data_IF_804057754534
#
_entry.id   IF_804057754534
#
_cell.length_a   1.000
_cell.length_b   1.000
_cell.length_c   1.000
_cell.angle_alpha   90.00
_cell.angle_beta   90.00
_cell.angle_gamma   90.00
#
_symmetry.space_group_name_H-M   'P 1'
#
loop_
_entity.id
_entity.type
_entity.pdbx_description
1 polymer ?
#
# COMPACT_ATOMS: atom_id res chain seq x y z
N UNK A 1 11.24 12.49 27.70
CA UNK A 1 10.48 11.13 26.65
C UNK A 1 10.36 11.63 25.83
N UNK A 2 11.22 11.14 24.42
CA UNK A 2 11.49 11.21 23.01
C UNK A 2 9.56 10.73 23.05
N UNK A 3 9.00 11.07 21.66
CA UNK A 3 7.98 10.39 21.26
C UNK A 3 8.18 9.83 20.59
N UNK A 4 8.00 8.30 20.93
CA UNK A 4 7.53 7.27 19.92
C UNK A 4 7.11 7.92 18.19
N UNK A 5 7.63 7.43 17.33
CA UNK A 5 7.74 7.94 15.69
C UNK A 5 6.64 6.78 15.83
N UNK A 6 5.12 7.13 14.75
CA UNK A 6 4.68 6.19 14.25
C UNK A 6 5.15 5.26 13.67
N UNK A 7 5.14 4.30 13.34
CA UNK A 7 5.27 2.81 12.25
C UNK A 7 4.02 2.81 11.27
N UNK A 8 4.63 3.49 9.74
CA UNK A 8 3.93 3.54 8.97
C UNK A 8 4.03 2.49 8.14
N UNK A 9 3.52 1.19 7.22
CA UNK A 9 3.53 0.21 6.79
C UNK A 9 2.42 0.73 5.33
N UNK A 10 3.10 1.47 4.12
CA UNK A 10 1.82 1.44 3.01
C UNK A 10 1.93 0.15 1.67
N UNK A 11 0.86 -0.55 1.58
CA UNK A 11 0.18 -1.12 0.34
C UNK A 11 -0.18 -0.78 -0.62
N UNK A 12 0.04 -0.95 -1.53
CA UNK A 12 0.35 -0.11 -3.14
C UNK A 12 0.15 0.99 -2.84
N UNK A 13 1.14 1.03 -2.92
CA UNK A 13 2.49 2.19 -2.09
C UNK A 13 2.36 3.27 -3.37
N UNK A 14 2.39 3.09 -4.31
CA UNK A 14 2.62 3.93 -5.69
C UNK A 14 3.74 4.92 -5.49
N UNK A 15 3.87 6.30 -5.13
CA UNK A 15 4.82 7.28 -5.27
C UNK A 15 4.64 7.77 -3.83
N UNK A 16 3.91 7.20 -2.42
CA UNK A 16 3.75 7.69 -1.62
C UNK A 16 3.11 9.14 -1.05
N UNK A 17 1.90 8.95 -1.35
CA UNK A 17 0.86 9.96 -1.53
C UNK A 17 0.58 10.71 0.22
N UNK A 18 0.54 9.36 0.65
CA UNK A 18 0.42 9.21 2.45
C UNK A 18 1.35 9.40 2.87
N UNK A 19 2.76 9.07 2.81
CA UNK A 19 3.93 9.58 3.62
C UNK A 19 4.11 10.76 2.99
N UNK A 20 3.67 11.84 1.94
CA UNK A 20 3.94 13.04 1.90
C UNK A 20 2.73 13.63 2.92
N UNK A 21 1.56 13.14 2.65
CA UNK A 21 0.56 13.37 3.55
C UNK A 21 0.87 13.63 5.14
N UNK A 22 1.61 12.61 5.64
CA UNK A 22 1.89 12.45 7.13
C UNK A 22 2.99 13.62 7.19
N UNK A 23 4.12 13.85 6.49
CA UNK A 23 5.13 15.24 6.27
C UNK A 23 4.63 16.00 6.39
N UNK A 24 3.37 16.50 5.70
CA UNK A 24 2.81 18.22 5.71
C UNK A 24 2.05 18.26 7.15
N UNK A 25 1.13 17.16 7.69
CA UNK A 25 0.86 17.74 8.87
C UNK A 25 1.65 17.57 9.83
N UNK A 26 2.97 17.23 9.82
CA UNK A 26 3.76 17.27 10.72
C UNK A 26 3.71 16.44 12.16
N UNK A 27 3.70 14.99 11.58
CA UNK A 27 3.43 13.82 12.59
C UNK A 27 4.74 13.05 12.34
N UNK A 28 5.67 12.90 13.34
CA UNK A 28 6.67 12.44 13.53
C UNK A 28 6.22 10.46 13.59
N UNK A 29 6.63 10.55 12.21
CA UNK A 29 6.24 8.59 11.40
C UNK A 29 7.50 8.56 10.67
N UNK A 30 7.62 7.02 11.00
CA UNK A 30 8.67 6.10 10.44
C UNK A 30 7.88 5.00 8.95
N UNK A 31 8.84 5.00 7.79
CA UNK A 31 8.12 4.04 6.68
C UNK A 31 8.57 2.95 7.20
N UNK A 32 8.21 1.88 7.59
CA UNK A 32 9.25 0.49 7.93
C UNK A 32 9.00 -0.55 6.82
N UNK A 33 8.30 -0.07 5.78
CA UNK A 33 8.30 -1.02 4.52
C UNK A 33 7.30 -0.28 3.95
N UNK A 34 7.41 -0.78 2.50
CA UNK A 34 6.30 -0.50 1.59
C UNK A 34 6.18 -2.03 0.75
N UNK A 35 4.85 -2.20 0.02
CA UNK A 35 4.27 -3.07 -0.78
C UNK A 35 3.93 -2.08 -2.03
N UNK A 36 4.82 -2.38 -2.85
CA UNK A 36 4.48 -2.42 -4.76
C UNK A 36 5.44 -3.04 -5.74
N UNK A 37 4.60 -3.20 -6.73
CA UNK A 37 5.10 -4.22 -7.73
C UNK A 37 5.38 -3.23 -9.00
N UNK A 38 4.87 -2.19 -8.90
CA UNK A 38 5.33 -1.20 -10.51
C UNK A 38 6.57 -0.62 -9.89
N UNK A 39 7.26 -1.10 -11.40
CA UNK A 39 9.15 -0.57 -10.73
C UNK A 39 9.04 0.81 -11.11
N UNK A 40 7.90 1.37 -11.84
CA UNK A 40 8.76 2.54 -11.83
C UNK A 40 8.13 3.52 -10.76
N UNK A 41 6.80 3.15 -10.25
CA UNK A 41 6.75 3.79 -8.72
C UNK A 41 7.37 3.73 -7.99
N UNK A 42 8.50 2.67 -7.61
CA UNK A 42 9.15 2.07 -6.53
C UNK A 42 10.14 3.23 -6.71
N UNK A 43 11.15 3.36 -7.81
CA UNK A 43 11.80 4.39 -8.19
C UNK A 43 11.81 5.42 -8.01
N UNK A 44 10.30 5.96 -8.40
CA UNK A 44 9.54 7.36 -8.14
C UNK A 44 9.53 7.74 -6.78
N UNK A 45 8.93 6.51 -5.91
CA UNK A 45 9.18 6.70 -4.13
C UNK A 45 10.17 7.32 -3.14
N UNK A 46 11.11 6.11 -3.88
CA UNK A 46 12.86 6.41 -3.27
C UNK A 46 13.54 7.53 -3.34
N UNK A 47 12.91 8.36 -4.94
CA UNK A 47 13.58 9.55 -5.37
C UNK A 47 12.96 11.02 -4.23
N UNK A 48 11.53 10.19 -4.21
CA UNK A 48 10.68 11.19 -3.62
C UNK A 48 11.15 11.44 -2.12
N UNK A 49 11.33 10.09 -1.29
CA UNK A 49 11.04 9.87 0.39
C UNK A 49 12.39 10.00 1.12
N UNK A 50 12.86 8.77 -0.07
CA UNK A 50 14.25 8.81 -0.03
C UNK A 50 16.00 9.29 -0.15
N UNK A 51 15.32 10.26 -0.11
CA UNK A 51 16.67 11.04 -1.11
C UNK A 51 17.75 11.37 -0.33
N UNK A 52 17.70 11.15 1.30
CA UNK A 52 18.96 12.24 2.35
C UNK A 52 18.92 10.62 2.43
N UNK A 53 18.12 9.26 1.84
CA UNK A 53 19.17 8.11 2.68
C UNK A 53 20.13 7.94 2.08
N UNK A 54 21.48 6.73 2.64
CA UNK A 54 22.57 6.48 1.66
C UNK A 54 22.21 5.34 0.68
N UNK A 55 23.00 5.93 -0.12
CA UNK A 55 22.70 4.72 -1.42
C UNK A 55 23.78 3.74 -1.37
N UNK A 56 22.91 2.50 -1.12
CA UNK A 56 23.66 1.04 -0.51
C UNK A 56 24.53 0.85 -1.41
N UNK A 57 25.51 -0.13 -1.21
CA UNK A 57 26.73 -0.79 -1.87
C UNK A 57 25.96 -1.46 -3.34
N UNK A 58 26.42 -1.30 -4.55
CA UNK A 58 25.75 -1.83 -5.55
C UNK A 58 26.87 -3.37 -5.73
N UNK A 59 26.87 -4.10 -5.38
CA UNK A 59 26.74 -5.80 -5.93
C UNK A 59 27.20 -5.99 -7.17
N UNK A 60 27.44 -7.47 -7.34
CA UNK A 60 27.75 -7.82 -8.95
C UNK A 60 26.54 -7.96 -9.09
N UNK A 61 26.11 -7.30 -10.72
CA UNK A 61 25.05 -7.62 -11.55
C UNK A 61 23.66 -8.76 -10.86
N UNK A 62 24.65 -9.97 -11.05
CA UNK A 62 23.81 -11.30 -10.75
C UNK A 62 23.66 -11.34 -9.53
N UNK A 63 24.21 -10.59 -8.18
CA UNK A 63 23.36 -10.79 -7.11
C UNK A 63 22.30 -9.70 -6.65
N UNK A 64 21.93 -8.21 -7.99
CA UNK A 64 21.40 -7.83 -7.71
C UNK A 64 20.18 -8.10 -8.07
N UNK A 65 20.13 -9.06 -9.39
CA UNK A 65 19.16 -10.19 -10.01
C UNK A 65 19.10 -11.13 -9.29
N UNK A 66 19.62 -11.71 -8.46
CA UNK A 66 19.62 -12.89 -7.54
C UNK A 66 18.77 -12.18 -6.20
N UNK A 67 18.68 -11.11 -5.77
CA UNK A 67 18.10 -10.28 -4.79
C UNK A 67 16.77 -9.59 -5.03
N UNK A 68 16.67 -9.13 -6.50
CA UNK A 68 15.58 -8.91 -7.10
C UNK A 68 14.19 -9.74 -7.55
N UNK A 69 14.69 -11.27 -7.82
CA UNK A 69 14.04 -12.38 -7.72
C UNK A 69 13.41 -12.76 -6.50
N UNK A 70 13.62 -12.39 -5.39
CA UNK A 70 12.89 -12.65 -4.24
C UNK A 70 11.67 -11.94 -3.95
N UNK A 71 11.42 -10.73 -4.95
CA UNK A 71 10.41 -10.10 -5.15
C UNK A 71 9.74 -10.52 -6.37
N UNK A 72 8.21 -10.42 -7.08
CA UNK A 72 7.89 -10.07 -8.33
C UNK A 72 6.87 -8.35 -8.28
N UNK A 73 8.08 -8.22 -9.53
CA UNK A 73 8.02 -6.85 -9.77
C UNK A 73 6.80 -6.64 -11.26
N UNK A 74 6.88 -5.66 -11.77
CA UNK A 74 5.87 -5.09 -13.07
C UNK A 74 6.29 -4.07 -13.57
N UNK A 75 6.65 -4.24 -15.36
CA UNK A 75 7.01 -2.43 -15.50
C UNK A 75 5.70 -2.09 -16.44
N UNK A 76 4.99 -3.11 -16.62
CA UNK A 76 3.87 -2.36 -17.11
C UNK A 76 2.24 -2.17 -16.40
N UNK A 77 2.37 -2.99 -15.13
CA UNK A 77 1.42 -2.80 -13.88
C UNK A 77 0.21 -4.47 -14.30
N UNK A 78 0.87 -4.31 -15.47
CA UNK A 78 -0.15 -5.32 -16.00
C UNK A 78 0.42 -6.94 -15.57
N UNK A 79 1.71 -7.36 -16.19
CA UNK A 79 2.21 -8.73 -16.18
C UNK A 79 3.42 -8.66 -15.24
N UNK A 80 3.92 -9.47 -14.41
CA UNK A 80 5.29 -10.05 -14.08
C UNK A 80 6.46 -9.90 -15.14
N UNK A 81 7.25 -8.77 -14.88
CA UNK A 81 8.85 -8.56 -15.72
C UNK A 81 9.81 -9.83 -15.23
N UNK A 82 10.37 -10.28 -16.22
CA UNK A 82 11.74 -10.60 -15.94
C UNK A 82 12.79 -9.73 -15.54
N UNK A 83 13.39 -9.76 -14.22
CA UNK A 83 14.58 -9.28 -14.21
C UNK A 83 15.70 -9.31 -14.55
N UNK A 84 16.34 -10.48 -15.39
CA UNK A 84 17.40 -10.49 -16.03
C UNK A 84 17.38 -9.68 -17.18
N UNK A 85 15.84 -9.54 -17.84
CA UNK A 85 15.83 -8.28 -19.07
C UNK A 85 15.96 -7.17 -18.90
N UNK A 86 16.21 -6.69 -17.50
CA UNK A 86 16.45 -5.25 -17.86
C UNK A 86 18.11 -4.72 -18.08
N UNK A 87 17.85 -3.41 -18.43
CA UNK A 87 18.88 -2.90 -18.69
C UNK A 87 19.39 -2.52 -17.70
N UNK A 88 21.10 -2.50 -17.66
CA UNK A 88 22.00 -2.35 -16.45
C UNK A 88 21.65 -1.00 -15.54
N UNK A 89 21.60 0.08 -15.93
CA UNK A 89 21.27 1.12 -15.15
C UNK A 89 19.74 0.78 -14.36
N UNK A 90 18.43 0.80 -15.16
CA UNK A 90 16.97 0.58 -14.38
C UNK A 90 17.58 -0.35 -13.31
N UNK A 91 18.46 -1.65 -13.97
CA UNK A 91 18.63 -2.69 -12.67
C UNK A 91 19.17 -1.93 -11.43
N UNK A 92 20.26 -1.20 -11.72
CA UNK A 92 20.70 -0.69 -10.50
C UNK A 92 19.99 0.17 -9.49
N UNK A 93 18.95 0.86 -10.57
CA UNK A 93 18.15 1.91 -9.62
C UNK A 93 16.94 1.23 -8.89
N UNK A 94 16.25 0.38 -9.86
CA UNK A 94 15.42 -0.87 -9.01
C UNK A 94 15.94 -1.59 -7.98
N UNK A 95 17.21 -1.82 -7.65
CA UNK A 95 18.00 -2.37 -6.27
C UNK A 95 18.32 -1.00 -5.73
N UNK A 96 18.81 -0.06 -6.43
CA UNK A 96 18.78 1.06 -5.19
C UNK A 96 17.40 1.11 -4.46
N UNK A 97 16.72 1.73 -5.34
CA UNK A 97 14.82 1.74 -4.83
C UNK A 97 14.51 1.23 -4.13
N UNK A 98 14.43 -0.28 -4.20
CA UNK A 98 13.63 -1.16 -3.59
C UNK A 98 14.88 -1.52 -2.00
N UNK A 99 15.92 -1.45 -2.25
CA UNK A 99 16.79 -1.31 -0.50
C UNK A 99 16.13 0.08 0.48
N UNK A 100 16.31 1.09 -0.34
CA UNK A 100 15.85 2.31 0.45
C UNK A 100 14.66 2.21 0.73
N UNK A 101 13.82 1.99 -0.04
CA UNK A 101 12.22 1.82 0.19
C UNK A 101 11.41 0.73 1.27
N UNK A 102 12.44 -0.16 1.58
CA UNK A 102 12.46 -1.41 2.10
C UNK A 102 11.13 -2.25 1.39
N UNK A 103 11.14 -2.18 0.04
CA UNK A 103 10.17 -2.70 -0.72
C UNK A 103 9.49 -3.81 -0.60
N UNK A 104 9.09 -4.32 -0.41
CA UNK A 104 8.38 -5.88 -0.29
C UNK A 104 7.76 -6.57 -1.87
N UNK A 105 7.62 -5.91 -2.67
CA UNK A 105 6.95 -6.15 -4.08
C UNK A 105 5.99 -6.23 -4.02
N UNK A 106 5.17 -7.44 -5.04
CA UNK A 106 3.45 -7.81 -5.11
C UNK A 106 3.13 -7.96 -3.95
N UNK A 107 1.94 -7.62 -3.75
CA UNK A 107 0.99 -7.81 -2.31
C UNK A 107 0.43 -9.52 -2.59
N UNK A 108 0.60 -9.95 -3.38
CA UNK A 108 -0.05 -11.40 -3.57
C UNK A 108 1.08 -12.34 -3.18
N UNK A 109 2.45 -12.05 -3.12
CA UNK A 109 3.69 -12.65 -2.26
C UNK A 109 3.95 -12.16 -0.95
N UNK A 110 3.89 -11.10 -0.53
CA UNK A 110 3.78 -10.81 0.90
C UNK A 110 3.05 -11.59 1.79
N UNK A 111 3.99 -11.69 2.75
CA UNK A 111 3.44 -12.76 3.95
C UNK A 111 3.53 -11.76 5.35
N UNK A 112 2.58 -12.11 6.14
CA UNK A 112 2.71 -11.58 7.59
C UNK A 112 3.87 -11.80 8.30
N UNK A 113 4.65 -12.78 8.43
CA UNK A 113 6.02 -13.35 8.47
C UNK A 113 7.16 -12.88 8.47
N UNK A 114 6.93 -11.72 7.13
CA UNK A 114 8.01 -11.08 6.27
C UNK A 114 7.76 -9.43 6.61
N UNK A 115 6.42 -9.04 7.04
CA UNK A 115 6.09 -7.90 7.21
C UNK A 115 6.57 -7.26 8.49
N UNK A 116 7.12 -5.98 8.70
CA UNK A 116 7.94 -5.55 10.01
C UNK A 116 6.27 -5.11 10.50
N UNK A 117 6.42 -4.93 12.22
CA UNK A 117 5.33 -4.39 12.96
C UNK A 117 5.34 -3.36 12.44
N UNK A 118 4.13 -2.81 12.32
CA UNK A 118 3.47 -1.17 12.19
C UNK A 118 2.47 -0.90 12.83
N UNK A 119 2.53 0.16 13.34
CA UNK A 119 1.07 1.04 14.06
C UNK A 119 0.36 1.42 13.17
N UNK A 120 0.62 1.73 11.91
CA UNK A 120 -0.37 2.26 10.85
C UNK A 120 -0.12 1.54 9.59
N UNK A 121 -1.01 0.39 9.19
CA UNK A 121 -1.47 0.03 7.63
C UNK A 121 -2.20 1.16 6.96
N UNK A 122 -1.52 1.76 5.60
CA UNK A 122 -2.16 2.35 4.64
C UNK A 122 -2.39 1.32 3.49
N UNK A 123 -4.11 1.15 2.69
CA UNK A 123 -3.93 0.88 1.71
C UNK A 123 -4.48 1.11 0.64
N UNK A 124 -4.32 1.37 -0.58
CA UNK A 124 -4.93 1.92 -1.66
C UNK A 124 -5.03 0.92 -3.20
N UNK A 125 -5.68 0.28 -2.81
CA UNK A 125 -5.94 -0.87 -3.69
C UNK A 125 -6.16 -0.14 -5.27
N UNK A 126 -5.80 -1.04 -6.27
CA UNK A 126 -6.37 -0.21 -7.37
C UNK A 126 -7.68 -0.17 -7.80
N UNK A 127 -7.95 0.69 -8.54
CA UNK A 127 -9.64 1.12 -8.55
C UNK A 127 -10.06 1.03 -10.03
N UNK A 128 -9.44 -0.11 -10.86
CA UNK A 128 -9.35 0.22 -12.35
C UNK A 128 -10.67 -0.75 -12.58
N UNK A 129 -11.71 -1.46 -11.44
CA UNK A 129 -12.47 -2.51 -11.82
C UNK A 129 -14.03 -1.69 -11.53
N UNK A 130 -13.70 -0.91 -10.59
CA UNK A 130 -14.48 0.32 -9.86
C UNK A 130 -14.78 1.52 -10.32
N UNK A 131 -14.30 2.02 -11.29
CA UNK A 131 -14.19 2.96 -12.06
C UNK A 131 -15.78 3.27 -13.23
N UNK A 132 -16.28 4.02 -13.41
CA UNK A 132 -17.01 3.70 -14.74
C UNK A 132 -16.53 4.18 -15.72
N UNK A 133 -15.45 4.36 -16.27
CA UNK A 133 -14.29 3.81 -17.06
C UNK A 133 -14.06 2.55 -17.21
N UNK A 134 -13.83 1.79 -16.10
CA UNK A 134 -13.75 0.12 -15.97
C UNK A 134 -14.76 -0.73 -16.69
N UNK A 135 -14.36 -1.57 -16.42
CA UNK A 135 -15.42 -3.15 -16.59
C UNK A 135 -16.85 -3.30 -15.38
N UNK A 136 -16.45 -2.56 -14.95
CA UNK A 136 -17.40 -2.58 -13.19
C UNK A 136 -17.48 -4.01 -12.75
N UNK A 137 -16.51 -4.59 -12.64
CA UNK A 137 -16.33 -5.99 -12.30
C UNK A 137 -16.34 -5.78 -10.61
N UNK A 138 -16.44 -4.70 -9.95
CA UNK A 138 -16.30 -4.43 -8.42
C UNK A 138 -15.39 -5.43 -7.92
N UNK A 139 -15.24 -5.22 -6.55
CA UNK A 139 -14.30 -5.79 -5.58
C UNK A 139 -14.98 -7.34 -5.01
N UNK A 140 -15.39 -8.11 -5.92
CA UNK A 140 -16.09 -9.21 -5.28
C UNK A 140 -15.35 -10.31 -5.30
N UNK A 141 -14.69 -11.09 -4.28
CA UNK A 141 -13.93 -11.55 -3.62
C UNK A 141 -13.70 -12.86 -4.42
N UNK A 142 -12.08 -13.31 -5.08
CA UNK A 142 -12.39 -14.71 -6.00
C UNK A 142 -12.74 -14.14 -7.24
N UNK A 143 -12.66 -13.09 -7.50
CA UNK A 143 -12.92 -12.66 -9.44
C UNK A 143 -11.82 -12.25 -9.97
N UNK A 144 -11.15 -12.34 -9.42
CA UNK A 144 -9.24 -11.79 -9.80
C UNK A 144 -9.21 -10.74 -10.96
N UNK A 145 -10.29 -9.87 -10.65
CA UNK A 145 -10.28 -7.83 -10.61
C UNK A 145 -9.23 -7.54 -9.98
N UNK A 146 -8.24 -6.58 -10.68
CA UNK A 146 -7.14 -6.21 -9.67
C UNK A 146 -7.83 -5.26 -8.65
N UNK A 147 -9.60 -4.77 -8.58
CA UNK A 147 -9.92 -4.69 -7.36
C UNK A 147 -10.42 -5.32 -6.12
N UNK A 148 -10.29 -6.65 -6.64
CA UNK A 148 -10.07 -7.98 -5.70
C UNK A 148 -8.71 -8.27 -4.83
N UNK A 149 -7.58 -7.18 -5.53
CA UNK A 149 -6.23 -7.17 -4.23
C UNK A 149 -6.81 -6.86 -2.74
N UNK A 150 -7.86 -6.15 -2.79
CA UNK A 150 -8.40 -5.83 -0.97
C UNK A 150 -8.70 -6.96 -0.53
N UNK A 151 -8.74 -8.07 -0.96
CA UNK A 151 -8.90 -9.48 -0.19
C UNK A 151 -7.25 -10.12 0.04
N UNK A 152 -6.20 -9.42 -0.58
CA UNK A 152 -4.82 -9.75 -0.42
C UNK A 152 -5.01 -8.93 1.17
N UNK A 153 -4.93 -8.13 1.34
CA UNK A 153 -5.70 -7.36 2.70
C UNK A 153 -6.16 -8.28 4.12
N UNK A 154 -7.01 -9.03 3.70
CA UNK A 154 -7.78 -9.37 4.06
C UNK A 154 -6.97 -10.71 4.65
N UNK A 155 -6.14 -11.54 3.76
CA UNK A 155 -5.49 -12.56 4.30
C UNK A 155 -3.90 -11.51 4.97
N UNK A 156 -3.31 -11.12 4.60
CA UNK A 156 -2.42 -9.86 5.78
C UNK A 156 -2.79 -10.08 6.85
N UNK A 157 -4.36 -9.60 6.81
CA UNK A 157 -4.56 -9.34 8.58
C UNK A 157 -4.86 -10.41 8.98
N UNK A 158 -5.62 -11.60 8.77
CA UNK A 158 -5.68 -12.74 9.02
C UNK A 158 -4.14 -13.36 9.19
N UNK A 159 -3.15 -13.19 8.50
CA UNK A 159 -2.09 -13.52 9.08
C UNK A 159 -1.26 -13.06 10.32
N UNK A 160 -1.74 -11.61 10.72
CA UNK A 160 -1.20 -10.90 11.44
C UNK A 160 -1.88 -11.32 12.44
N UNK A 161 -3.34 -11.98 13.10
CA UNK A 161 -3.72 -11.59 14.02
C UNK A 161 -3.85 -12.88 14.57
N UNK A 162 -3.34 -14.05 14.10
CA UNK A 162 -2.63 -15.06 14.15
C UNK A 162 -1.45 -14.64 15.19
N UNK A 163 -0.48 -13.85 14.93
CA UNK A 163 0.71 -13.54 15.38
C UNK A 163 0.61 -12.47 16.67
N UNK A 164 -0.60 -12.12 16.85
CA UNK A 164 -1.17 -10.76 18.01
C UNK A 164 -0.47 -9.51 17.05
N UNK A 165 -0.35 -9.25 16.08
CA UNK A 165 0.40 -7.91 15.16
C UNK A 165 -0.30 -7.22 14.61
N UNK A 166 -1.58 -7.12 14.73
CA UNK A 166 -2.67 -6.27 13.99
C UNK A 166 -2.09 -4.91 14.27
N UNK A 167 -1.80 -4.22 13.20
CA UNK A 167 -1.72 -2.73 13.31
C UNK A 167 -2.93 -2.01 14.17
N UNK A 168 -2.38 -1.05 14.41
CA UNK A 168 -3.33 -0.31 16.01
C UNK A 168 -4.33 0.90 14.81
N UNK A 169 -4.21 0.96 13.59
CA UNK A 169 -5.18 1.57 13.02
C UNK A 169 -4.88 1.33 11.18
N UNK A 170 -5.43 1.48 10.44
CA UNK A 170 -5.89 0.98 9.27
C UNK A 170 -6.65 2.34 8.11
N UNK A 171 -5.62 2.35 7.35
CA UNK A 171 -6.73 3.93 6.42
C UNK A 171 -6.48 3.18 4.75
N UNK A 172 -8.36 3.23 4.70
CA UNK A 172 -8.19 2.48 3.46
C UNK A 172 -8.52 4.04 2.18
N UNK A 173 -7.94 4.19 1.16
CA UNK A 173 -8.27 5.20 0.40
C UNK A 173 -8.50 4.48 -1.04
N UNK A 174 -9.43 4.74 -1.53
CA UNK A 174 -10.00 4.85 -2.82
C UNK A 174 -10.72 5.59 -3.75
N UNK A 175 -11.23 5.30 -4.91
CA UNK A 175 -12.00 6.14 -5.65
C UNK A 175 -13.44 6.25 -4.82
N UNK A 176 -14.40 7.65 -4.78
CA UNK A 176 -15.80 7.67 -4.44
C UNK A 176 -16.37 6.53 -5.10
N UNK A 177 -16.17 6.00 -6.10
CA UNK A 177 -16.96 4.51 -6.73
C UNK A 177 -17.25 3.39 -5.52
N UNK A 178 -16.20 3.65 -4.83
CA UNK A 178 -16.12 2.77 -3.68
C UNK A 178 -17.75 2.58 -3.10
N UNK A 179 -18.54 3.80 -2.43
CA UNK A 179 -19.16 3.50 -1.54
C UNK A 179 -20.73 3.77 -3.14
N UNK A 180 -20.47 3.22 -4.49
CA UNK A 180 -21.62 2.84 -5.27
C UNK A 180 -22.89 1.59 -5.08
N UNK A 181 -23.81 1.99 -5.20
CA UNK A 181 -24.67 0.75 -4.56
C UNK A 181 -24.47 -0.65 -5.10
N UNK A 182 -23.31 -0.85 -6.66
CA UNK A 182 -22.90 -1.90 -6.88
C UNK A 182 -22.23 -2.33 -6.32
N UNK A 183 -21.24 -1.85 -5.16
CA UNK A 183 -19.92 -2.25 -4.52
C UNK A 183 -20.04 -2.69 -2.96
N UNK A 184 -21.79 -1.94 -2.73
CA UNK A 184 -22.38 -1.50 -1.32
C UNK A 184 -21.86 -3.39 -0.17
N UNK A 185 -22.28 -4.23 -1.16
CA UNK A 185 -22.17 -5.75 -0.77
C UNK A 185 -20.97 -5.95 -0.57
N UNK A 186 -20.04 -5.72 -1.51
CA UNK A 186 -18.49 -6.10 -1.09
C UNK A 186 -17.48 -5.27 -0.22
N UNK A 187 -18.12 -3.40 0.33
CA UNK A 187 -17.88 -3.20 1.18
C UNK A 187 -17.86 -3.37 2.19
N UNK A 188 -19.04 -3.81 2.40
CA UNK A 188 -20.20 -4.13 4.09
C UNK A 188 -19.24 -5.55 4.19
N UNK A 189 -19.04 -6.59 3.41
CA UNK A 189 -18.73 -7.87 4.02
C UNK A 189 -16.99 -7.42 4.21
N UNK A 190 -16.25 -6.39 3.52
CA UNK A 190 -15.16 -6.21 4.14
C UNK A 190 -14.94 -4.87 5.65
N UNK A 191 -16.09 -4.47 6.06
CA UNK A 191 -15.82 -3.45 7.50
C UNK A 191 -16.44 -4.63 8.04
N UNK A 192 -17.15 -5.62 8.00
CA UNK A 192 -17.74 -6.65 8.65
C UNK A 192 -16.31 -7.33 9.05
N UNK A 193 -15.81 -7.71 8.34
CA UNK A 193 -14.39 -8.26 8.91
C UNK A 193 -13.44 -7.62 9.14
N UNK A 194 -13.43 -6.45 9.49
CA UNK A 194 -12.67 -5.93 10.43
C UNK A 194 -13.25 -5.76 12.01
N UNK A 195 -14.23 -5.43 11.71
CA UNK A 195 -14.99 -5.77 13.00
C UNK A 195 -14.80 -6.99 13.92
N UNK A 196 -14.90 -8.41 13.15
CA UNK A 196 -14.61 -9.47 13.52
C UNK A 196 -13.10 -9.69 13.86
N UNK A 197 -12.58 -8.79 13.71
CA UNK A 197 -11.06 -8.80 14.09
C UNK A 197 -10.45 -7.62 15.43
N UNK A 198 -11.28 -7.16 15.79
CA UNK A 198 -11.88 -6.29 16.75
C UNK A 198 -11.41 -4.47 16.36
N UNK A 199 -11.69 -4.09 15.01
CA UNK A 199 -11.80 -2.83 14.74
C UNK A 199 -12.93 -1.98 14.57
N UNK A 200 -12.95 -1.08 14.68
CA UNK A 200 -14.28 -0.17 14.91
C UNK A 200 -13.72 1.06 13.60
N UNK A 201 -14.75 0.89 12.77
CA UNK A 201 -14.50 1.47 11.72
C UNK A 201 -15.65 2.77 11.48
N UNK A 202 -14.46 3.91 11.25
CA UNK A 202 -15.08 5.23 11.20
C UNK A 202 -15.90 5.46 9.78
N UNK A 203 -17.01 7.04 9.80
CA UNK A 203 -17.33 6.91 8.69
C UNK A 203 -16.87 7.42 7.64
N UNK A 204 -17.22 6.78 6.27
CA UNK A 204 -16.21 7.06 4.87
C UNK A 204 -16.48 8.39 4.77
N UNK A 205 -15.24 8.75 4.51
CA UNK A 205 -15.47 10.72 4.14
C UNK A 205 -14.70 10.78 2.64
N UNK A 206 -15.36 11.33 2.34
CA UNK A 206 -15.37 11.53 0.88
C UNK A 206 -14.56 13.04 0.57
N UNK A 207 -13.56 13.23 0.10
CA UNK A 207 -12.76 14.57 0.55
C UNK A 207 -12.10 14.51 -1.21
N UNK A 208 -12.16 15.85 -1.70
CA UNK A 208 -12.25 16.63 -2.71
C UNK A 208 -10.76 17.24 -2.49
N UNK A 209 -9.52 17.00 -3.33
CA UNK A 209 -8.39 17.91 -3.83
C UNK A 209 -8.39 19.48 -3.88
N UNK A 210 -9.99 19.70 -4.52
CA UNK A 210 -9.89 21.51 -4.73
C UNK A 210 -10.51 21.84 -3.51
N UNK A 211 -10.67 21.59 -2.45
CA UNK A 211 -11.24 21.54 -0.87
C UNK A 211 -10.00 21.98 -0.23
N UNK A 212 -8.45 21.66 -0.70
CA UNK A 212 -7.27 21.81 -0.16
C UNK A 212 -6.37 22.35 -0.39
N UNK A 213 -6.81 23.39 -1.87
CA UNK A 213 -6.37 24.00 -2.27
C UNK A 213 -5.52 23.31 -3.40
N UNK A 214 -5.33 22.54 -3.93
CA UNK A 214 -4.96 21.52 -5.35
C UNK A 214 -6.11 21.50 -6.53
N UNK A 215 -5.27 22.60 -7.65
CA UNK A 215 -6.38 22.74 -8.88
C UNK A 215 -6.54 21.35 -9.37
N UNK A 216 -6.98 20.79 -8.56
CA UNK A 216 -7.49 19.13 -9.08
C UNK A 216 -8.83 18.97 -8.65
N UNK A 217 -10.23 18.39 -9.32
CA UNK A 217 -11.38 18.04 -9.40
C UNK A 217 -10.73 16.87 -9.15
N UNK A 218 -10.79 15.94 -7.84
CA UNK A 218 -10.44 14.55 -7.17
C UNK A 218 -10.96 14.65 -6.62
N UNK A 219 -12.36 13.66 -6.38
CA UNK A 219 -12.85 12.99 -5.31
C UNK A 219 -11.99 11.60 -4.75
N UNK A 220 -11.75 11.46 -3.54
CA UNK A 220 -11.63 9.98 -2.79
C UNK A 220 -12.45 9.92 -1.48
N UNK A 221 -12.69 8.35 -1.28
CA UNK A 221 -12.99 7.85 -0.20
C UNK A 221 -11.93 7.54 0.58
N UNK A 222 -12.19 8.23 2.04
CA UNK A 222 -11.50 7.82 2.83
C UNK A 222 -11.94 7.11 4.20
N UNK A 223 -11.57 5.58 4.62
CA UNK A 223 -12.07 4.75 5.84
C UNK A 223 -11.06 4.72 6.55
N UNK A 224 -11.31 4.70 7.80
CA UNK A 224 -9.98 5.01 9.59
C UNK A 224 -10.91 3.72 9.88
N UNK A 225 -9.94 2.92 10.37
CA UNK A 225 -10.49 1.78 11.12
C UNK A 225 -9.07 1.90 12.34
N UNK A 226 -9.54 1.56 13.78
CA UNK A 226 -9.01 1.59 14.74
C UNK A 226 -8.82 0.61 15.86
N UNK A 227 -7.77 -0.15 16.29
CA UNK A 227 -8.64 -1.19 16.96
C UNK A 227 -9.33 -0.98 18.76
N UNK A 228 -10.37 -1.20 18.72
CA UNK A 228 -11.49 -0.57 19.83
C UNK A 228 -10.64 -0.87 21.26
N UNK A 229 -9.75 -1.54 21.60
CA UNK A 229 -9.56 -2.15 23.04
C UNK A 229 -8.06 -1.21 23.12
N UNK A 230 -7.22 -0.23 22.58
CA UNK A 230 -6.05 0.44 22.51
C UNK A 230 -6.33 2.01 23.01
N UNK A 231 -7.58 2.36 22.64
CA UNK A 231 -8.01 3.47 23.13
C UNK A 231 -8.23 3.97 24.92
N UNK A 232 -7.02 4.30 24.88
CA UNK A 232 -7.09 4.73 26.71
C UNK A 232 -6.33 5.67 26.56
#
# INVERSE_FOLDING_TARGET
MEKRKLKVFEAFAGIGAQATALERIGIDYEIVGISDWFTDAIICYDAIHCKDEPIPELPSKEEQIEYLNNFEFSKDSVHPSKIDRLDTEYLEKLYIANKRTKNMGSITKLRAENMPECDLLVYSFPCQDLSTGGKGLGMKKGSGTRSGLLWEIERILSELNKEDRLPEYLLLENVKTIMAKSNEADLKEWLSFLEELGYVNDECMILNALDFAVPQDRERAFIVSHLGSKLK
#
